data_IF_021596875455
#
_entry.id   IF_021596875455
#
_cell.length_a   1.000
_cell.length_b   1.000
_cell.length_c   1.000
_cell.angle_alpha   90.00
_cell.angle_beta   90.00
_cell.angle_gamma   90.00
#
_symmetry.space_group_name_H-M   'P 1'
#
loop_
_entity.id
_entity.type
_entity.pdbx_description
1 polymer ?
#
# COMPACT_ATOMS: atom_id res chain seq x y z
N UNK A 1 26.88 3.01 14.79
CA UNK A 1 25.69 2.58 14.46
C UNK A 1 24.21 3.87 14.28
N UNK A 2 23.97 3.38 12.86
CA UNK A 2 23.36 4.71 12.13
C UNK A 2 21.86 3.89 11.76
N UNK A 3 21.26 3.37 12.71
CA UNK A 3 19.88 3.06 12.36
C UNK A 3 19.42 3.33 11.91
N UNK A 4 19.03 5.05 11.91
CA UNK A 4 18.37 5.86 11.21
C UNK A 4 18.58 5.70 9.61
N UNK A 5 19.79 5.66 9.62
CA UNK A 5 20.02 5.92 8.07
C UNK A 5 19.79 4.65 7.36
N UNK A 6 20.28 3.62 8.09
CA UNK A 6 19.45 2.63 8.01
C UNK A 6 18.15 2.12 7.61
N UNK A 7 17.46 2.75 8.35
CA UNK A 7 15.81 2.24 8.38
C UNK A 7 15.21 3.22 7.10
N UNK A 8 15.94 3.71 6.10
CA UNK A 8 15.60 3.80 4.78
C UNK A 8 15.33 3.65 3.98
N UNK A 9 16.41 2.19 4.18
CA UNK A 9 17.09 1.81 3.10
C UNK A 9 16.22 0.07 3.29
N UNK A 10 16.32 -0.33 4.76
CA UNK A 10 15.87 -1.69 5.12
C UNK A 10 14.55 -2.21 4.38
N UNK A 11 14.55 -3.18 4.37
CA UNK A 11 13.08 -3.60 3.82
C UNK A 11 11.96 -3.47 4.93
N UNK A 12 10.93 -4.06 4.70
CA UNK A 12 9.87 -3.99 6.08
C UNK A 12 9.58 -5.14 6.74
N UNK A 13 9.46 -5.18 7.83
CA UNK A 13 9.79 -6.06 8.71
C UNK A 13 8.40 -6.77 8.41
N UNK A 14 8.63 -8.13 8.13
CA UNK A 14 7.38 -8.86 7.84
C UNK A 14 7.09 -9.47 8.92
N UNK A 15 7.17 -9.27 10.52
CA UNK A 15 7.00 -9.66 11.49
C UNK A 15 5.95 -8.40 11.96
N UNK A 16 6.72 -7.22 11.85
CA UNK A 16 5.64 -6.16 11.93
C UNK A 16 4.36 -5.97 11.03
N UNK A 17 4.64 -6.37 10.22
CA UNK A 17 3.95 -6.16 8.62
C UNK A 17 2.59 -7.51 9.75
N UNK A 18 2.57 -8.61 9.70
CA UNK A 18 1.74 -9.00 9.84
C UNK A 18 0.99 -9.14 11.62
N UNK A 19 1.73 -8.60 12.60
CA UNK A 19 1.32 -7.51 13.48
C UNK A 19 -0.20 -6.77 13.40
N UNK A 20 0.29 -6.08 12.50
CA UNK A 20 -0.47 -4.93 12.29
C UNK A 20 -1.35 -5.37 11.32
N UNK A 21 -1.43 -6.63 10.33
CA UNK A 21 -2.36 -6.96 9.75
C UNK A 21 -3.28 -7.78 10.69
N UNK A 22 -3.14 -8.12 11.81
CA UNK A 22 -4.13 -9.09 12.79
C UNK A 22 -4.91 -7.65 13.39
N UNK A 23 -4.31 -7.08 13.78
CA UNK A 23 -4.56 -5.86 14.10
C UNK A 23 -5.78 -5.15 13.24
N UNK A 24 -5.70 -4.89 12.33
CA UNK A 24 -6.60 -4.21 11.55
C UNK A 24 -7.44 -5.42 11.00
N UNK A 25 -7.76 -6.22 11.43
CA UNK A 25 -8.37 -7.58 10.90
C UNK A 25 -9.25 -7.85 12.56
N UNK A 26 -8.91 -7.22 13.30
CA UNK A 26 -9.65 -7.47 14.63
C UNK A 26 -10.19 -6.25 15.12
N UNK A 27 -9.96 -5.31 13.99
CA UNK A 27 -10.43 -3.94 13.62
C UNK A 27 -10.02 -2.69 14.53
N UNK A 28 -8.68 -2.95 14.56
CA UNK A 28 -7.81 -1.70 15.09
C UNK A 28 -7.94 -0.50 13.95
N UNK A 29 -8.44 0.48 13.56
CA UNK A 29 -8.18 1.40 12.83
C UNK A 29 -6.58 2.12 12.75
N UNK A 30 -6.53 2.12 14.67
CA UNK A 30 -5.02 3.04 14.30
C UNK A 30 -4.01 2.26 13.41
N UNK A 31 -4.36 0.98 13.78
CA UNK A 31 -3.35 -0.24 12.70
C UNK A 31 -3.13 0.16 11.00
N UNK A 32 -5.12 0.80 10.96
CA UNK A 32 -4.54 1.28 9.59
C UNK A 32 -3.63 2.54 9.19
N UNK A 33 -3.05 3.38 10.00
CA UNK A 33 -2.74 4.48 9.39
C UNK A 33 -1.32 4.14 10.08
N UNK A 34 -0.96 2.92 10.51
CA UNK A 34 0.08 2.62 10.76
C UNK A 34 1.30 2.11 9.55
N UNK A 35 0.18 1.06 9.15
CA UNK A 35 0.33 0.51 8.09
C UNK A 35 0.52 1.04 6.51
N UNK A 36 -0.13 2.25 6.50
CA UNK A 36 -0.13 3.23 5.36
C UNK A 36 1.27 3.71 5.68
N UNK A 37 1.42 4.21 6.18
CA UNK A 37 2.67 4.91 6.97
C UNK A 37 3.90 4.42 6.51
N UNK A 38 4.09 2.49 6.96
CA UNK A 38 5.21 1.65 6.63
C UNK A 38 4.74 1.98 4.98
N UNK A 39 4.18 1.51 4.23
CA UNK A 39 4.32 1.41 3.03
C UNK A 39 4.36 2.41 2.45
N UNK A 40 4.48 3.78 2.73
CA UNK A 40 4.47 5.17 2.39
C UNK A 40 5.76 5.42 0.90
N UNK A 41 7.00 4.69 1.45
CA UNK A 41 7.94 4.76 0.04
C UNK A 41 6.85 4.17 -1.42
N UNK A 42 6.34 2.86 -1.44
CA UNK A 42 6.06 2.15 -2.06
C UNK A 42 4.74 2.89 -3.04
N UNK A 43 4.22 3.54 -2.08
CA UNK A 43 3.02 4.55 -2.49
C UNK A 43 3.42 5.70 -3.46
N UNK A 44 4.59 6.23 -3.06
CA UNK A 44 5.69 7.66 -3.79
C UNK A 44 6.08 6.87 -4.72
N UNK A 45 6.66 5.57 -4.99
CA UNK A 45 6.89 4.87 -6.10
C UNK A 45 5.89 4.56 -7.40
N UNK A 46 5.03 4.26 -6.66
CA UNK A 46 3.80 4.13 -7.31
C UNK A 46 3.14 5.34 -8.06
N UNK A 47 2.90 6.40 -7.46
CA UNK A 47 2.59 7.74 -8.18
C UNK A 47 3.79 8.01 -9.58
N UNK A 48 4.71 7.73 -9.19
CA UNK A 48 6.00 8.73 -10.40
C UNK A 48 6.02 7.25 -11.54
N UNK A 49 5.58 6.15 -11.18
CA UNK A 49 5.24 4.89 -12.64
C UNK A 49 4.22 5.26 -12.97
N UNK A 50 2.75 5.77 -12.51
CA UNK A 50 1.72 5.69 -13.17
C UNK A 50 2.32 6.96 -13.79
N UNK A 51 1.94 8.08 -13.26
CA UNK A 51 2.43 9.72 -13.88
C UNK A 51 3.36 9.28 -15.13
N UNK A 52 4.43 9.04 -15.05
CA UNK A 52 5.11 8.24 -16.27
C UNK A 52 4.96 7.73 -17.42
N UNK A 53 3.52 7.02 -16.68
CA UNK A 53 2.63 5.91 -17.84
C UNK A 53 1.80 6.58 -18.69
N UNK A 54 1.47 7.71 -18.26
CA UNK A 54 0.75 8.67 -18.74
C UNK A 54 -1.02 8.64 -18.03
N UNK A 55 -0.78 8.52 -16.90
CA UNK A 55 -2.33 8.42 -15.78
C UNK A 55 -2.85 9.95 -15.84
N UNK A 56 -3.50 9.87 -15.96
CA UNK A 56 -4.25 11.34 -15.59
C UNK A 56 -4.53 11.73 -13.93
N UNK A 57 -4.42 10.70 -13.28
CA UNK A 57 -4.74 10.95 -12.06
C UNK A 57 -4.08 12.12 -11.49
N UNK A 58 -3.79 12.99 -10.27
CA UNK A 58 -3.44 13.70 -9.77
C UNK A 58 -2.48 12.37 -8.81
N UNK A 59 -1.65 13.39 -8.27
CA UNK A 59 -0.82 12.26 -7.11
C UNK A 59 -1.68 12.27 -5.68
N UNK A 60 -2.33 12.76 -5.41
CA UNK A 60 -2.97 12.69 -4.39
C UNK A 60 -4.18 11.41 -4.67
N UNK A 61 -4.62 11.70 -6.20
CA UNK A 61 -5.91 10.33 -6.48
C UNK A 61 -4.97 8.88 -6.42
N UNK A 62 -3.72 9.15 -7.03
CA UNK A 62 -3.30 7.89 -7.14
C UNK A 62 -2.56 7.84 -5.43
N UNK A 63 -2.31 8.41 -4.72
CA UNK A 63 -2.07 7.88 -3.15
C UNK A 63 -3.19 7.34 -2.13
N UNK A 64 -4.44 8.25 -2.33
CA UNK A 64 -5.38 8.02 -2.26
C UNK A 64 -5.83 6.52 -2.56
N UNK A 65 -6.00 6.13 -3.57
CA UNK A 65 -6.07 4.64 -4.49
C UNK A 65 -5.17 3.87 -3.94
N UNK A 66 -4.25 4.01 -3.63
CA UNK A 66 -2.92 2.88 -3.11
C UNK A 66 -3.29 2.61 -1.62
N UNK A 67 -3.40 3.54 -1.05
CA UNK A 67 -4.22 3.33 0.66
C UNK A 67 -5.30 2.94 0.65
N UNK A 68 -6.11 2.72 0.03
CA UNK A 68 -7.56 2.59 0.05
C UNK A 68 -7.21 1.13 -0.22
N UNK A 69 -6.71 0.69 -1.41
CA UNK A 69 -6.11 -0.69 -1.34
C UNK A 69 -5.34 -1.44 -0.47
N UNK A 70 -4.76 -1.05 -0.16
CA UNK A 70 -3.50 -1.53 0.89
C UNK A 70 -4.38 -1.59 2.37
N UNK A 71 -5.38 -1.37 2.28
CA UNK A 71 -5.59 -1.62 3.38
C UNK A 71 -6.82 -2.69 3.18
N UNK A 72 -7.31 -3.06 2.17
CA UNK A 72 -8.34 -3.74 1.81
C UNK A 72 -7.57 -4.86 1.50
N UNK A 73 -6.12 -5.08 0.70
CA UNK A 73 -5.57 -6.09 0.92
C UNK A 73 -5.24 -6.75 2.55
N UNK A 74 -5.07 -6.10 3.49
CA UNK A 74 -5.03 -6.22 4.90
C UNK A 74 -5.80 -7.01 5.41
N UNK A 75 -7.29 -6.22 5.12
CA UNK A 75 -8.09 -7.06 5.73
C UNK A 75 -8.46 -8.60 4.76
N UNK A 76 -8.12 -8.64 3.87
CA UNK A 76 -7.76 -10.25 3.01
C UNK A 76 -7.39 -10.63 3.25
N UNK A 77 -5.95 -10.36 3.70
CA UNK A 77 -4.66 -11.54 3.83
C UNK A 77 -4.90 -12.77 4.67
N UNK A 78 -4.83 -13.95 4.01
CA UNK A 78 -4.19 -15.20 5.01
C UNK A 78 -2.97 -14.91 5.86
N UNK A 79 -3.74 -14.95 7.21
CA UNK A 79 -2.42 -14.80 8.35
C UNK A 79 -1.73 -16.38 8.10
N UNK A 80 -2.85 -16.97 7.70
CA UNK A 80 -1.89 -18.36 7.87
C UNK A 80 -1.40 -19.01 6.92
N UNK A 81 -1.70 -17.95 5.77
CA UNK A 81 -0.61 -18.22 4.75
C UNK A 81 0.69 -18.11 4.65
N UNK A 82 1.71 -18.88 4.30
CA UNK A 82 3.27 -18.75 4.41
C UNK A 82 3.79 -18.08 3.01
N UNK A 83 3.42 -17.09 2.90
CA UNK A 83 3.82 -16.02 1.76
C UNK A 83 3.94 -14.27 2.19
N UNK A 84 4.41 -13.73 1.65
CA UNK A 84 4.90 -12.05 1.72
C UNK A 84 3.54 -11.45 1.63
N UNK A 85 3.29 -10.18 2.75
CA UNK A 85 2.59 -9.64 2.32
C UNK A 85 2.59 -8.49 1.68
N UNK A 86 3.64 -8.26 1.42
CA UNK A 86 4.56 -7.23 0.11
C UNK A 86 3.64 -7.65 -1.15
N UNK A 87 4.21 -8.61 -1.40
CA UNK A 87 4.28 -9.15 -3.08
C UNK A 87 2.17 -9.15 -3.21
N UNK A 88 1.76 -9.74 -2.86
CA UNK A 88 0.50 -9.42 -2.01
C UNK A 88 -0.31 -8.13 -2.39
N UNK A 89 0.41 -7.14 -1.37
CA UNK A 89 0.01 -5.75 -1.09
C UNK A 89 0.57 -4.66 -2.25
N UNK A 90 0.77 -4.92 -3.37
CA UNK A 90 1.55 -4.14 -4.63
C UNK A 90 0.93 -4.78 -5.46
N UNK A 91 0.45 -5.65 -5.34
CA UNK A 91 -0.71 -6.10 -6.53
C UNK A 91 -1.71 -4.93 -6.37
N UNK A 92 -2.80 -5.34 -4.85
CA UNK A 92 -3.75 -4.74 -4.86
C UNK A 92 -3.47 -2.94 -5.23
N UNK A 93 -2.61 -2.51 -4.82
CA UNK A 93 -2.40 -0.89 -4.84
C UNK A 93 -1.92 -0.93 -6.44
N UNK A 94 -1.68 -1.44 -6.78
CA UNK A 94 -1.50 -1.18 -8.38
C UNK A 94 -2.67 -1.19 -8.92
N UNK A 95 -3.77 -1.86 -8.96
CA UNK A 95 -4.93 -2.80 -9.57
C UNK A 95 -5.86 -1.34 -9.00
N UNK A 96 -5.56 -0.96 -7.82
CA UNK A 96 -6.58 0.09 -7.39
C UNK A 96 -6.45 1.53 -7.96
N UNK A 97 -4.88 1.67 -8.66
CA UNK A 97 -4.58 2.86 -9.11
C UNK A 97 -5.08 2.36 -10.38
N UNK A 98 -4.68 1.42 -11.06
CA UNK A 98 -5.41 1.30 -12.74
C UNK A 98 -7.13 1.43 -12.60
N UNK A 99 -7.64 0.93 -11.33
CA UNK A 99 -9.30 0.86 -11.46
C UNK A 99 -9.65 2.63 -11.57
N UNK A 100 -8.97 3.32 -10.72
CA UNK A 100 -9.47 4.82 -10.44
C UNK A 100 -9.09 5.22 -11.45
N UNK A 101 -8.09 5.30 -12.32
CA UNK A 101 -7.71 5.53 -13.94
C UNK A 101 -8.65 5.48 -14.75
N UNK A 102 -9.34 3.92 -15.00
CA UNK A 102 -10.14 3.47 -15.65
C UNK A 102 -11.66 4.38 -15.05
N UNK A 103 -12.43 4.58 -13.84
CA UNK A 103 -13.18 5.25 -13.19
C UNK A 103 -13.50 6.93 -13.60
N UNK A 104 -12.26 7.38 -13.85
CA UNK A 104 -11.82 8.64 -14.25
C UNK A 104 -12.41 8.72 -15.44
N UNK A 105 -11.84 7.61 -16.10
CA UNK A 105 -11.73 8.03 -17.65
C UNK A 105 -13.69 7.61 -18.05
N UNK A 106 -14.17 7.20 -17.27
CA UNK A 106 -15.79 7.03 -17.99
C UNK A 106 -16.28 7.67 -17.31
N UNK A 107 -16.00 8.19 -16.56
CA UNK A 107 -16.87 9.46 -15.47
C UNK A 107 -16.93 10.67 -16.92
N UNK A 108 -17.45 10.93 -17.40
CA UNK A 108 -17.14 12.51 -18.24
C UNK A 108 -18.63 12.54 -18.49
#
# INVERSE_FOLDING_TARGET
>A
MTKNKENMNNPIDEQEVRNLISQIQSGNTDADVQLVDLYKRYTVSLIRIHKENGYTLTDEEIASACESALKRAARKFDLNKDFDFISYAIWWMREGVVQAQKAKQSSR
#
